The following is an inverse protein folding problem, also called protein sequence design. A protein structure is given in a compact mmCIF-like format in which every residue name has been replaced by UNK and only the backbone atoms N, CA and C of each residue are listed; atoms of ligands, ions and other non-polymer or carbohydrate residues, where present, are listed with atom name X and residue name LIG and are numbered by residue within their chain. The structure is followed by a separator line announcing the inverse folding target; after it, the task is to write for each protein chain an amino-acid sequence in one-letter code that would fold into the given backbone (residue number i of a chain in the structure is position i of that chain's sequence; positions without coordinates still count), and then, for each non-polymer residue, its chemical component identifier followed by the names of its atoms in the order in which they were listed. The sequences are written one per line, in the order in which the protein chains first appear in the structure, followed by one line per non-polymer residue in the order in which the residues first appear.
data_IF_121964839923
#
_entry.id   IF_121964839923
#
_cell.length_a   1.000
_cell.length_b   1.000
_cell.length_c   1.000
_cell.angle_alpha   90.00
_cell.angle_beta   90.00
_cell.angle_gamma   90.00
#
_symmetry.space_group_name_H-M   'P 1'
#
loop_
_entity.id
_entity.type
_entity.pdbx_description
1 polymer ?
#
# COMPACT_ATOMS: atom_id res chain seq x y z
N UNK A 1 -0.81 -9.77 2.65
CA UNK A 1 0.01 -8.36 2.59
C UNK A 1 -0.13 -8.48 0.86
N UNK A 2 0.08 -7.27 0.17
CA UNK A 2 -0.13 -6.50 -1.27
C UNK A 2 1.61 -6.66 -1.42
N UNK A 3 1.99 -7.14 -2.00
CA UNK A 3 3.37 -7.15 -2.57
C UNK A 3 3.59 -6.79 -4.08
N UNK A 4 4.75 -5.91 -4.30
CA UNK A 4 5.29 -5.74 -6.01
C UNK A 4 3.94 -5.26 -6.92
N UNK A 5 3.04 -4.67 -6.25
CA UNK A 5 2.12 -3.46 -7.17
C UNK A 5 2.76 -2.57 -7.70
N UNK A 6 2.77 -2.61 -9.07
CA UNK A 6 3.51 -1.62 -9.88
C UNK A 6 1.94 -1.31 -11.05
N UNK A 7 2.53 0.04 -11.56
CA UNK A 7 1.70 0.24 -12.63
C UNK A 7 2.78 0.69 -13.45
N UNK A 8 2.95 1.07 -15.19
CA UNK A 8 3.60 1.36 -15.85
C UNK A 8 3.63 2.80 -15.59
N UNK A 9 4.84 3.32 -15.59
CA UNK A 9 5.19 4.94 -15.24
C UNK A 9 4.39 5.90 -16.08
N UNK A 10 4.39 5.41 -17.28
CA UNK A 10 3.60 6.07 -18.40
C UNK A 10 1.88 6.65 -18.21
N UNK A 11 1.54 5.46 -16.94
CA UNK A 11 0.44 5.67 -16.63
C UNK A 11 0.17 6.48 -15.25
N UNK A 12 1.39 6.55 -14.50
CA UNK A 12 1.42 7.02 -13.66
C UNK A 12 0.05 8.47 -13.22
N UNK A 13 -0.36 8.24 -11.89
CA UNK A 13 -1.28 8.91 -11.76
C UNK A 13 -3.39 9.20 -12.61
N UNK A 14 -3.17 7.66 -13.30
CA UNK A 14 -4.77 7.66 -13.94
C UNK A 14 -5.32 6.85 -13.32
N UNK A 15 -4.84 6.75 -11.93
CA UNK A 15 -6.10 6.17 -11.08
C UNK A 15 -5.82 4.69 -11.17
N UNK A 16 -4.97 4.21 -11.98
CA UNK A 16 -4.92 2.84 -12.34
C UNK A 16 -4.49 1.26 -10.63
N UNK A 17 -3.31 2.56 -9.82
CA UNK A 17 -3.25 1.89 -9.03
C UNK A 17 -4.59 1.87 -7.81
N UNK A 18 -5.29 2.52 -7.51
CA UNK A 18 -6.49 2.92 -7.13
C UNK A 18 -7.31 1.93 -7.53
N UNK A 19 -7.47 1.59 -8.52
CA UNK A 19 -8.58 0.22 -9.29
C UNK A 19 -7.63 -1.13 -8.89
N UNK A 20 -6.50 -1.33 -8.66
CA UNK A 20 -5.88 -2.18 -8.91
C UNK A 20 -6.32 -3.12 -6.79
N UNK A 21 -5.54 -1.69 -6.23
CA UNK A 21 -6.03 -2.24 -4.88
C UNK A 21 -7.95 -2.47 -4.15
N UNK A 22 -9.02 -1.69 -4.69
CA UNK A 22 -10.30 -1.88 -5.24
C UNK A 22 -10.31 -3.11 -5.47
N UNK A 23 -9.81 -3.41 -6.44
CA UNK A 23 -10.01 -4.89 -6.49
C UNK A 23 -9.64 -5.89 -6.02
N UNK A 24 -8.52 -5.50 -5.19
CA UNK A 24 -7.77 -6.75 -4.22
C UNK A 24 -8.80 -6.65 -3.25
N UNK A 25 -9.52 -5.47 -2.45
CA UNK A 25 -10.35 -5.75 -1.50
C UNK A 25 -11.35 -6.22 -1.57
N UNK A 26 -11.80 -5.94 -2.94
CA UNK A 26 -13.21 -6.66 -3.31
C UNK A 26 -13.24 -8.56 -3.11
N UNK A 27 -12.09 -8.76 -3.78
CA UNK A 27 -11.49 -10.46 -3.84
C UNK A 27 -11.79 -10.12 -2.02
N UNK A 28 -11.18 -9.90 -1.21
CA UNK A 28 -10.98 -10.33 0.14
C UNK A 28 -11.95 -9.24 0.65
N UNK A 29 -12.97 -8.94 0.87
CA UNK A 29 -13.13 -7.92 1.71
C UNK A 29 -12.67 -7.54 3.78
N UNK A 30 -12.95 -9.40 4.22
CA UNK A 30 -13.10 -9.43 5.68
C UNK A 30 -11.79 -9.38 6.20
N UNK A 31 -10.66 -9.13 4.91
CA UNK A 31 -9.12 -8.95 5.15
C UNK A 31 -8.72 -7.50 5.31
N UNK A 32 -7.81 -7.10 5.88
CA UNK A 32 -7.25 -6.29 5.72
C UNK A 32 -6.28 -5.95 5.17
N UNK A 33 -5.87 -4.82 4.40
CA UNK A 33 -4.71 -4.67 3.38
C UNK A 33 -3.68 -4.18 3.83
N UNK A 34 -2.71 -4.89 4.49
CA UNK A 34 -0.93 -4.35 4.52
C UNK A 34 -0.09 -4.32 3.06
N UNK A 35 0.71 -3.11 3.02
CA UNK A 35 1.93 -2.83 2.41
C UNK A 35 2.83 -2.78 2.93
N UNK A 36 4.26 -2.71 2.42
CA UNK A 36 5.32 -1.93 2.71
C UNK A 36 6.00 -1.58 1.31
N UNK A 37 6.56 -0.14 1.94
CA UNK A 37 6.54 0.85 0.86
C UNK A 37 8.12 1.96 1.53
N UNK A 38 8.53 3.02 0.32
CA UNK A 38 9.36 3.86 0.39
C UNK A 38 8.45 5.13 0.14
N UNK A 39 9.65 6.10 0.61
CA UNK A 39 9.50 7.71 0.35
C UNK A 39 8.25 8.12 -1.30
N UNK A 40 8.52 7.54 -2.22
CA UNK A 40 8.10 7.77 -3.76
C UNK A 40 6.64 7.32 -3.78
N UNK A 41 6.57 6.20 -2.54
CA UNK A 41 4.99 5.75 -3.06
C UNK A 41 4.44 5.83 -1.63
N UNK A 42 4.57 5.82 -0.87
CA UNK A 42 3.90 6.18 0.68
C UNK A 42 2.76 7.35 0.63
N UNK A 43 3.15 8.38 -0.47
CA UNK A 43 1.72 9.35 -0.54
C UNK A 43 0.64 8.55 -1.49
N UNK A 44 0.89 7.76 -1.91
CA UNK A 44 -0.10 7.23 -2.71
C UNK A 44 -1.10 6.49 -2.01
N UNK A 45 -0.80 5.67 -1.10
CA UNK A 45 -0.94 4.56 0.29
C UNK A 45 -2.05 5.70 1.26
N UNK A 46 -1.08 6.73 1.83
CA UNK A 46 -1.93 7.75 2.45
C UNK A 46 -3.57 8.51 1.67
N UNK A 47 -3.20 8.30 0.70
CA UNK A 47 -4.67 9.24 -0.24
C UNK A 47 -5.78 7.88 -0.49
N UNK A 48 -5.18 6.66 -0.48
CA UNK A 48 -6.07 5.81 -0.33
C UNK A 48 -6.68 5.53 1.07
N UNK A 49 -6.17 6.48 2.12
CA UNK A 49 -6.78 6.08 3.82
C UNK A 49 -5.96 5.25 4.30
N UNK A 50 -4.90 4.40 3.90
CA UNK A 50 -4.34 3.41 4.69
C UNK A 50 -3.27 4.53 6.28
N UNK A 51 -3.66 3.42 7.05
CA UNK A 51 -2.89 3.92 7.94
C UNK A 51 -1.46 4.11 8.14
N UNK A 52 -0.49 5.23 7.91
CA UNK A 52 0.64 4.71 7.85
C UNK A 52 1.76 4.71 8.56
N UNK A 53 3.08 4.17 9.07
CA UNK A 53 3.69 4.00 10.30
C UNK A 53 4.84 4.05 9.68
N UNK A 54 5.83 4.84 9.99
CA UNK A 54 6.97 4.54 9.47
C UNK A 54 7.97 2.89 10.30
N UNK A 55 8.68 2.38 9.66
CA UNK A 55 9.55 1.21 10.13
C UNK A 55 11.05 2.26 10.38
N UNK A 56 11.55 1.79 11.87
CA UNK A 56 12.51 1.75 12.45
C UNK A 56 13.84 1.20 11.63
N UNK A 57 13.57 -0.11 11.31
CA UNK A 57 14.35 -0.69 10.58
C UNK A 57 14.57 -0.50 9.19
N UNK A 58 15.78 -0.07 9.05
CA UNK A 58 16.57 0.01 7.65
C UNK A 58 16.91 -0.97 7.06
N UNK A 59 16.40 -1.24 5.66
CA UNK A 59 16.00 -2.26 4.58
C UNK A 59 17.65 -2.32 4.03
N UNK A 60 18.50 -3.42 4.57
CA UNK A 60 19.71 -3.32 4.04
C UNK A 60 19.74 -3.25 2.65
N UNK A 61 19.05 -3.79 1.58
CA UNK A 61 18.80 -3.80 0.07
C UNK A 61 18.52 -2.27 -0.41
N UNK A 62 17.82 -1.24 0.75
CA UNK A 62 17.68 -0.10 0.11
C UNK A 62 18.35 1.04 1.32
N UNK A 63 19.52 1.68 1.96
CA UNK A 63 19.61 1.65 3.07
C UNK A 63 19.21 2.97 3.18
N UNK A 64 19.66 3.72 1.56
CA UNK A 64 18.85 5.01 1.86
C UNK A 64 17.24 5.38 1.71
N UNK A 65 16.57 4.39 2.07
CA UNK A 65 14.87 4.26 1.65
C UNK A 65 14.23 4.19 3.05
N UNK A 66 13.73 5.06 3.64
CA UNK A 66 12.91 4.85 4.47
C UNK A 66 11.37 4.24 4.43
N UNK A 67 11.44 3.45 5.17
CA UNK A 67 10.42 2.13 4.64
C UNK A 67 9.42 2.71 5.62
N UNK A 68 7.96 2.06 5.05
CA UNK A 68 6.71 2.30 5.57
C UNK A 68 5.70 1.37 5.50
N UNK A 69 4.94 1.08 6.95
CA UNK A 69 4.16 -0.16 7.26
C UNK A 69 2.86 0.77 6.60
N UNK A 70 1.87 0.55 5.79
CA UNK A 70 0.44 0.73 5.18
C UNK A 70 -0.65 -0.60 5.85
N UNK A 71 -1.19 -0.06 6.60
CA UNK A 71 -2.70 -0.73 6.64
C UNK A 71 -3.66 0.02 6.43
N UNK A 72 -4.57 -0.64 5.39
CA UNK A 72 -6.03 -0.54 5.54
C UNK A 72 -6.93 -1.73 6.39
N UNK A 73 -8.29 -0.88 6.80
CA UNK A 73 -8.99 -2.45 7.34
C UNK A 73 -9.36 -2.79 6.00
N UNK A 74 -9.91 -4.12 7.18
CA UNK A 74 -11.04 -4.65 6.40
C UNK A 74 -12.32 -3.62 5.96
N UNK A 75 -12.99 -4.38 4.73
CA UNK A 75 -14.52 -3.78 4.27
C UNK A 75 -15.50 -4.23 5.56
N UNK A 76 -15.63 -5.34 5.60
CA UNK A 76 -16.34 -6.05 6.52
C UNK A 76 -15.48 -6.73 7.76
N UNK A 77 -15.05 -6.18 8.91
CA UNK A 77 -14.85 -6.95 9.80
C UNK A 77 -15.22 -7.73 10.71
N UNK A 78 -15.33 -9.01 10.76
CA UNK A 78 -15.93 -10.08 11.51
C UNK A 78 -16.30 -9.18 13.12
N UNK A 79 -17.97 -9.22 13.59
CA UNK A 79 -18.12 -8.76 14.53
C UNK A 79 -17.66 -8.90 15.64
#
# INVERSE_FOLDING_TARGET
MLEYIAVDGSRAGSGLGALLVAAVRALAPDLPLVAETDDDAVGFYRRLGFAVVALDETDPRWPDRRRYRCTLRALNPEP
#
